data_IF_704110786567
#
_entry.id   IF_704110786567
#
_cell.length_a   1.000
_cell.length_b   1.000
_cell.length_c   1.000
_cell.angle_alpha   90.00
_cell.angle_beta   90.00
_cell.angle_gamma   90.00
#
_symmetry.space_group_name_H-M   'P 1'
#
loop_
_entity.id
_entity.type
_entity.pdbx_description
1 polymer ?
#
# COMPACT_ATOMS: atom_id res chain seq x y z
N UNK A 1 -10.95 -24.19 -16.52
CA UNK A 1 -12.14 -23.23 -17.29
C UNK A 1 -10.89 -22.18 -17.43
N UNK A 2 -10.45 -21.25 -18.55
CA UNK A 2 -9.69 -20.25 -18.61
C UNK A 2 -11.09 -19.13 -17.97
N UNK A 3 -10.70 -18.54 -17.19
CA UNK A 3 -11.94 -17.45 -16.78
C UNK A 3 -11.48 -15.90 -18.23
N UNK A 4 -12.40 -15.77 -18.92
CA UNK A 4 -12.94 -14.39 -20.15
C UNK A 4 -13.01 -13.82 -18.83
N UNK A 5 -12.24 -12.80 -18.76
CA UNK A 5 -12.68 -11.46 -18.29
C UNK A 5 -13.02 -10.09 -19.68
N UNK A 6 -14.47 -9.93 -19.63
CA UNK A 6 -14.48 -8.78 -20.38
C UNK A 6 -14.11 -7.41 -20.05
N UNK A 7 -13.49 -6.88 -20.88
CA UNK A 7 -12.98 -5.50 -20.26
C UNK A 7 -13.56 -4.63 -20.51
N UNK A 8 -14.23 -3.92 -19.45
CA UNK A 8 -15.21 -2.74 -19.39
C UNK A 8 -14.61 -1.35 -19.67
N UNK A 9 -15.05 -0.45 -20.02
CA UNK A 9 -14.52 1.29 -19.93
C UNK A 9 -14.36 2.00 -19.14
N UNK A 10 -13.54 2.78 -18.91
CA UNK A 10 -13.97 3.54 -17.72
C UNK A 10 -15.07 4.57 -17.43
N UNK A 11 -16.00 4.73 -18.14
CA UNK A 11 -16.89 5.08 -18.58
C UNK A 11 -18.28 4.21 -17.48
N UNK A 12 -18.12 2.46 -18.02
CA UNK A 12 -18.82 1.33 -17.13
C UNK A 12 -18.48 1.47 -15.78
N UNK A 13 -17.09 1.77 -15.12
CA UNK A 13 -16.49 1.85 -14.09
C UNK A 13 -16.78 3.02 -13.30
N UNK A 14 -17.36 3.81 -13.69
CA UNK A 14 -17.98 5.50 -13.20
C UNK A 14 -19.54 5.39 -13.12
N UNK A 15 -20.11 4.03 -14.29
CA UNK A 15 -21.27 4.06 -14.23
C UNK A 15 -21.94 3.33 -13.04
N UNK A 16 -20.46 2.22 -12.67
CA UNK A 16 -21.36 1.04 -11.56
C UNK A 16 -20.73 1.29 -10.45
N UNK A 17 -20.17 2.34 -10.21
CA UNK A 17 -19.63 2.86 -9.19
C UNK A 17 -20.92 4.18 -8.71
N UNK A 18 -21.46 4.57 -9.55
CA UNK A 18 -22.61 5.82 -9.00
C UNK A 18 -23.60 5.07 -9.00
N UNK A 19 -24.04 3.72 -9.51
CA UNK A 19 -25.16 3.00 -9.32
C UNK A 19 -25.23 2.36 -8.60
N UNK A 20 -24.09 1.72 -7.59
CA UNK A 20 -24.12 0.33 -6.66
C UNK A 20 -24.88 1.19 -5.70
N UNK A 21 -26.00 0.60 -4.82
CA UNK A 21 -26.47 0.87 -3.41
C UNK A 21 -25.41 0.63 -2.42
N UNK A 22 -24.72 -0.38 -2.45
CA UNK A 22 -23.94 -0.64 -1.49
C UNK A 22 -22.73 0.19 -0.83
N UNK A 23 -22.28 0.00 0.03
CA UNK A 23 -21.38 0.96 0.33
C UNK A 23 -19.92 0.62 -0.18
N UNK A 24 -18.76 1.31 0.05
CA UNK A 24 -17.61 1.10 -1.32
C UNK A 24 -16.96 1.14 -0.39
N UNK A 25 -15.82 -0.42 -0.52
CA UNK A 25 -14.55 -0.08 -0.32
C UNK A 25 -13.34 -0.17 -1.21
N UNK A 26 -12.44 0.45 -1.10
CA UNK A 26 -11.49 0.62 -2.34
C UNK A 26 -9.86 -0.42 -2.12
N UNK A 27 -9.33 -0.76 -2.99
CA UNK A 27 -8.24 -1.24 -2.47
C UNK A 27 -7.29 -0.31 -3.57
N UNK A 28 -6.18 0.03 -3.01
CA UNK A 28 -5.27 0.81 -3.90
C UNK A 28 -3.69 0.33 -3.66
N UNK A 29 -3.26 0.54 -4.53
CA UNK A 29 -1.51 0.11 -4.51
C UNK A 29 -0.20 1.36 -4.76
N UNK A 30 1.14 0.92 -5.15
CA UNK A 30 1.89 1.87 -5.10
C UNK A 30 1.07 3.43 -6.32
N UNK A 31 1.03 2.89 -7.24
CA UNK A 31 1.06 4.14 -8.24
C UNK A 31 0.25 5.26 -7.91
N UNK A 32 -0.99 4.89 -7.14
CA UNK A 32 -1.38 6.01 -6.24
C UNK A 32 -0.12 6.79 -5.67
N UNK A 33 0.99 6.79 -4.95
CA UNK A 33 1.73 7.26 -3.90
C UNK A 33 2.80 8.21 -4.84
N UNK A 34 2.70 7.80 -6.28
CA UNK A 34 3.52 8.69 -7.23
C UNK A 34 2.85 9.54 -8.41
N UNK A 35 3.23 10.26 -8.71
CA UNK A 35 2.92 11.25 -10.06
C UNK A 35 3.69 11.89 -10.54
N UNK A 36 4.10 11.99 -11.69
CA UNK A 36 5.29 12.80 -12.53
C UNK A 36 6.40 12.63 -11.94
N UNK A 37 7.32 11.57 -11.27
CA UNK A 37 7.89 11.38 -10.24
C UNK A 37 8.56 11.62 -8.91
N UNK A 38 7.44 12.31 -8.67
CA UNK A 38 6.88 13.14 -7.21
C UNK A 38 6.13 12.38 -6.60
N UNK A 39 6.77 12.03 -5.08
CA UNK A 39 5.92 11.41 -4.51
C UNK A 39 7.11 10.26 -3.82
N UNK A 40 6.46 8.81 -3.12
CA UNK A 40 6.95 7.41 -2.82
C UNK A 40 7.93 6.78 -4.10
N UNK A 41 9.05 7.19 -4.37
CA UNK A 41 9.76 6.39 -5.56
C UNK A 41 9.57 5.13 -5.89
N UNK A 42 9.75 4.91 -7.12
CA UNK A 42 9.44 3.82 -7.55
C UNK A 42 10.32 2.50 -7.61
N UNK A 43 10.17 1.25 -8.42
CA UNK A 43 11.08 0.63 -8.03
C UNK A 43 12.35 0.53 -8.10
N UNK A 44 13.01 1.28 -9.84
CA UNK A 44 14.21 1.44 -9.69
C UNK A 44 14.53 2.17 -8.79
N UNK A 45 14.19 3.68 -8.37
CA UNK A 45 14.57 4.49 -7.61
C UNK A 45 15.19 3.57 -5.87
N UNK A 46 14.26 2.73 -5.29
CA UNK A 46 14.08 2.08 -4.33
C UNK A 46 15.49 0.77 -4.68
N UNK A 47 15.67 -0.03 -5.80
CA UNK A 47 16.94 -0.31 -6.29
C UNK A 47 18.20 0.40 -5.68
N UNK A 48 18.21 1.75 -6.59
CA UNK A 48 19.43 2.47 -5.95
C UNK A 48 19.47 3.21 -4.28
N UNK A 49 18.28 3.26 -3.75
CA UNK A 49 18.41 3.34 -2.14
C UNK A 49 19.09 2.12 -1.34
N UNK A 50 18.58 1.04 -2.10
CA UNK A 50 19.08 -0.77 -1.35
C UNK A 50 20.71 -0.63 -1.98
N UNK A 51 21.47 0.26 -2.87
CA UNK A 51 22.66 -0.03 -3.27
C UNK A 51 23.40 0.72 -2.55
N UNK A 52 22.69 2.42 -2.34
CA UNK A 52 23.33 2.97 -0.98
C UNK A 52 23.26 2.37 0.59
N UNK A 53 22.22 1.73 0.77
CA UNK A 53 22.12 1.18 2.16
C UNK A 53 23.52 -0.20 2.42
N UNK A 54 23.22 -0.54 1.00
CA UNK A 54 24.59 -1.41 0.92
C UNK A 54 26.20 -0.91 1.03
N UNK A 55 26.48 0.22 0.11
CA UNK A 55 27.55 0.79 0.01
C UNK A 55 27.47 1.33 1.58
N UNK A 56 26.93 1.96 2.40
CA UNK A 56 27.05 2.15 3.81
C UNK A 56 27.60 0.87 5.13
N UNK A 57 26.84 -0.13 4.73
CA UNK A 57 27.00 -0.90 5.92
C UNK A 57 28.13 -2.27 5.19
N UNK A 58 28.01 -2.67 3.94
CA UNK A 58 29.08 -3.29 3.48
C UNK A 58 29.47 -3.22 2.03
N UNK A 59 29.71 -2.36 1.67
CA UNK A 59 30.44 -1.95 0.05
C UNK A 59 30.74 -3.03 -0.68
N UNK A 60 31.74 -3.97 -0.02
CA UNK A 60 32.70 -4.83 -0.60
C UNK A 60 31.30 -6.28 -1.11
N UNK A 61 30.06 -6.19 -0.91
CA UNK A 61 28.84 -6.94 -0.67
C UNK A 61 28.40 -6.24 -2.42
N UNK A 62 27.87 -4.95 -2.57
CA UNK A 62 27.68 -4.62 -3.88
C UNK A 62 27.84 -5.57 -5.11
N UNK A 63 29.03 -5.78 -5.61
CA UNK A 63 29.06 -6.14 -6.69
C UNK A 63 28.19 -7.95 -6.62
N UNK A 64 27.85 -8.30 -5.76
CA UNK A 64 27.30 -9.78 -5.18
C UNK A 64 25.66 -9.39 -5.14
N UNK A 65 25.43 -8.09 -4.82
CA UNK A 65 23.93 -7.83 -5.13
C UNK A 65 23.41 -7.37 -6.29
N UNK A 66 24.58 -6.76 -7.24
CA UNK A 66 24.31 -6.63 -8.52
C UNK A 66 24.35 -7.89 -9.71
N UNK A 67 25.22 -8.79 -9.05
CA UNK A 67 24.90 -9.98 -9.97
C UNK A 67 23.10 -10.81 -9.37
N UNK A 68 23.12 -10.75 -8.43
CA UNK A 68 21.77 -11.17 -7.80
C UNK A 68 20.56 -10.09 -9.14
N UNK A 69 20.61 -9.40 -9.25
CA UNK A 69 19.52 -8.77 -9.72
C UNK A 69 19.95 -8.62 -11.70
N UNK A 70 21.12 -9.32 -12.23
CA UNK A 70 21.13 -9.60 -13.46
C UNK A 70 19.97 -10.48 -14.00
N UNK A 71 19.71 -9.37 -15.11
CA UNK A 71 18.12 -10.05 -15.75
C UNK A 71 17.10 -9.67 -15.44
N UNK A 72 17.14 -9.32 -14.19
CA UNK A 72 15.39 -8.83 -13.49
C UNK A 72 15.19 -7.21 -13.99
N UNK A 73 13.67 -7.41 -13.88
CA UNK A 73 13.18 -5.77 -13.98
C UNK A 73 12.08 -5.87 -13.07
N UNK A 74 11.60 -4.19 -12.81
CA UNK A 74 10.19 -4.24 -12.35
C UNK A 74 9.85 -5.12 -10.74
N UNK A 75 9.18 -5.38 -11.07
CA UNK A 75 8.65 -6.75 -9.80
C UNK A 75 9.57 -7.21 -8.95
N UNK A 76 9.90 -8.52 -10.26
CA UNK A 76 10.60 -9.28 -10.03
C UNK A 76 12.37 -8.91 -9.25
N UNK A 77 12.55 -7.51 -9.89
CA UNK A 77 13.91 -6.66 -9.44
C UNK A 77 13.68 -6.62 -7.57
N UNK A 78 12.75 -5.76 -7.61
CA UNK A 78 12.42 -5.42 -6.60
C UNK A 78 12.09 -6.62 -5.47
N UNK A 79 11.24 -7.66 -5.73
CA UNK A 79 11.56 -8.57 -4.97
C UNK A 79 12.85 -9.50 -4.70
N UNK A 80 13.33 -9.94 -5.32
CA UNK A 80 14.71 -10.36 -5.09
C UNK A 80 15.96 -9.52 -4.31
N UNK A 81 16.16 -7.86 -4.26
CA UNK A 81 16.65 -7.01 -4.05
C UNK A 81 16.07 -6.74 -1.91
N UNK A 82 14.75 -7.25 -2.13
CA UNK A 82 14.41 -7.10 -0.63
C UNK A 82 14.60 -8.15 0.23
N UNK A 83 14.56 -9.62 -0.97
CA UNK A 83 14.90 -10.58 -0.09
C UNK A 83 16.25 -11.07 -0.07
N UNK A 84 17.08 -9.95 -0.79
CA UNK A 84 18.49 -10.58 -0.63
C UNK A 84 19.37 -9.12 0.55
N UNK A 85 18.42 -8.39 0.50
CA UNK A 85 18.68 -7.11 1.65
C UNK A 85 18.46 -7.72 2.80
N UNK A 86 17.13 -8.40 3.69
CA UNK A 86 16.56 -8.80 4.32
C UNK A 86 18.00 -10.15 4.68
N UNK A 87 18.51 -11.27 3.70
CA UNK A 87 19.06 -12.68 4.24
C UNK A 87 20.55 -12.18 4.27
N UNK A 88 20.98 -10.91 4.04
CA UNK A 88 22.06 -10.60 4.45
C UNK A 88 22.41 -9.60 5.40
N UNK A 89 21.32 -8.45 5.86
CA UNK A 89 21.59 -7.50 6.15
C UNK A 89 20.75 -7.51 7.37
N UNK A 90 19.55 -8.69 7.16
CA UNK A 90 18.55 -8.41 8.50
C UNK A 90 17.09 -7.25 8.02
N UNK A 91 16.50 -7.55 8.95
CA UNK A 91 15.04 -6.43 8.69
C UNK A 91 15.20 -4.93 9.08
N UNK A 92 16.45 -4.60 9.34
CA UNK A 92 16.58 -3.11 10.08
C UNK A 92 16.85 -2.33 8.50
N UNK A 93 17.90 -2.80 8.30
CA UNK A 93 18.42 -2.57 6.81
C UNK A 93 17.08 -2.70 6.23
N UNK A 94 15.90 -3.43 5.73
CA UNK A 94 15.01 -3.03 4.88
C UNK A 94 14.16 -1.90 5.55
N UNK A 95 14.14 -2.21 6.73
CA UNK A 95 13.17 -0.76 7.47
C UNK A 95 13.70 0.58 7.36
N UNK A 96 15.14 0.64 6.91
CA UNK A 96 15.85 1.64 6.73
C UNK A 96 15.46 2.14 5.07
N UNK A 97 15.53 1.27 4.37
CA UNK A 97 15.86 1.38 3.04
C UNK A 97 14.09 2.17 2.74
N UNK A 98 13.02 1.21 3.59
CA UNK A 98 11.62 1.35 3.21
C UNK A 98 11.54 2.73 3.93
N UNK A 99 11.90 3.44 4.96
CA UNK A 99 11.56 4.52 5.82
C UNK A 99 12.60 6.00 4.69
N UNK A 100 13.66 5.57 4.25
CA UNK A 100 14.72 6.45 3.04
C UNK A 100 13.31 6.57 1.90
N UNK A 101 12.66 5.28 1.35
CA UNK A 101 12.11 5.61 0.07
C UNK A 101 11.10 6.51 0.84
N UNK A 102 10.13 6.49 1.13
CA UNK A 102 8.96 7.31 1.95
C UNK A 102 9.34 8.66 2.52
N UNK A 103 10.41 8.65 2.84
CA UNK A 103 11.05 9.84 3.13
C UNK A 103 11.02 11.31 2.39
N UNK A 104 11.79 10.39 1.00
CA UNK A 104 11.92 11.45 -0.19
C UNK A 104 10.17 11.57 -0.77
N UNK A 105 9.03 11.54 -0.58
CA UNK A 105 7.99 12.03 -0.47
C UNK A 105 7.78 13.29 0.18
N UNK A 106 8.63 13.17 1.26
CA UNK A 106 7.99 14.90 1.98
C UNK A 106 8.98 16.37 1.25
N UNK A 107 8.32 17.00 1.31
CA UNK A 107 8.91 18.31 1.04
C UNK A 107 10.62 18.67 1.29
N UNK A 108 11.17 19.42 0.22
CA UNK A 108 12.21 19.46 0.52
C UNK A 108 12.51 20.76 1.54
N UNK A 109 13.70 21.01 2.48
CA UNK A 109 13.88 21.42 3.66
C UNK A 109 12.74 20.99 4.84
N UNK A 110 11.46 20.36 5.12
CA UNK A 110 11.45 19.72 5.89
C UNK A 110 11.72 18.63 6.97
N UNK A 111 11.68 18.90 8.17
CA UNK A 111 12.79 17.90 8.75
C UNK A 111 11.86 16.42 8.99
N UNK A 112 12.72 15.50 9.27
CA UNK A 112 11.66 14.28 9.82
C UNK A 112 10.66 14.12 10.76
N UNK A 113 9.54 13.81 10.48
CA UNK A 113 8.65 13.52 11.72
C UNK A 113 9.53 13.13 13.12
N UNK A 114 8.38 13.53 14.24
CA UNK A 114 8.59 13.34 15.64
C UNK A 114 8.44 11.54 15.35
N UNK A 115 8.99 10.84 16.40
CA UNK A 115 8.79 9.84 16.75
C UNK A 115 7.15 9.48 17.15
N UNK A 116 6.69 8.31 16.31
CA UNK A 116 5.69 8.16 16.37
C UNK A 116 4.40 8.59 15.62
N UNK A 117 4.89 9.92 14.64
CA UNK A 117 4.11 10.65 14.08
C UNK A 117 4.18 10.61 12.86
N UNK A 118 3.56 11.09 11.58
CA UNK A 118 3.65 11.11 10.36
C UNK A 118 3.81 12.58 9.96
N UNK A 119 3.65 13.19 10.68
CA UNK A 119 3.49 15.16 10.16
C UNK A 119 2.29 15.49 9.89
N UNK A 120 2.26 16.92 9.66
CA UNK A 120 1.49 17.81 8.87
C UNK A 120 1.13 17.20 7.15
N UNK A 121 0.03 17.03 6.58
CA UNK A 121 -0.23 17.38 5.06
C UNK A 121 0.69 17.78 4.44
N UNK A 122 0.42 19.20 4.78
CA UNK A 122 1.01 20.16 4.58
C UNK A 122 3.27 20.24 3.78
N UNK A 123 3.63 19.00 5.03
CA UNK A 123 4.54 18.67 5.11
C UNK A 123 5.30 17.78 3.44
N UNK A 124 4.30 16.97 3.46
CA UNK A 124 4.38 16.12 2.13
C UNK A 124 3.82 16.53 0.63
N UNK A 125 4.96 15.94 -0.54
CA UNK A 125 4.13 15.74 -1.55
C UNK A 125 2.74 14.63 -1.70
N UNK A 126 1.96 15.00 -2.27
CA UNK A 126 0.88 14.04 -1.85
C UNK A 126 0.25 14.09 -3.27
N UNK A 127 0.17 13.19 -4.23
CA UNK A 127 -0.39 12.91 -5.56
C UNK A 127 -1.69 13.26 -5.84
N UNK A 128 -2.38 14.09 -6.70
CA UNK A 128 -3.45 14.68 -7.13
C UNK A 128 -4.16 13.08 -6.95
N UNK A 129 -4.07 12.08 -7.20
CA UNK A 129 -4.90 11.11 -6.76
C UNK A 129 -5.66 10.53 -5.71
N UNK A 130 -4.38 10.60 -5.35
CA UNK A 130 -4.26 10.45 -3.59
C UNK A 130 -4.84 11.67 -2.55
N UNK A 131 -5.20 12.94 -3.30
CA UNK A 131 -5.58 13.95 -2.72
C UNK A 131 -7.23 13.63 -2.85
N UNK A 132 -7.68 13.32 -4.49
CA UNK A 132 -9.01 12.73 -4.68
C UNK A 132 -10.08 11.96 -3.89
N UNK A 133 -9.17 10.82 -3.62
CA UNK A 133 -9.78 9.49 -2.29
C UNK A 133 -9.55 9.96 -1.15
N UNK A 134 -8.68 10.96 -1.00
CA UNK A 134 -9.05 11.67 0.74
C UNK A 134 -10.22 12.30 0.99
N UNK A 135 -10.82 13.39 -0.74
CA UNK A 135 -11.94 13.88 -0.53
C UNK A 135 -12.90 12.79 -0.14
N UNK A 136 -12.88 12.03 -1.37
CA UNK A 136 -13.82 11.22 -2.05
C UNK A 136 -14.32 10.58 -0.41
N UNK A 137 -13.32 10.35 0.40
CA UNK A 137 -13.64 9.72 1.88
C UNK A 137 -13.52 10.07 2.66
N UNK A 138 -13.43 11.87 2.61
CA UNK A 138 -13.86 12.66 3.87
C UNK A 138 -15.26 13.19 3.80
N UNK A 139 -15.34 13.93 2.80
CA UNK A 139 -16.65 14.63 2.18
C UNK A 139 -17.49 13.94 1.93
N UNK A 140 -17.05 12.45 1.00
CA UNK A 140 -18.35 11.98 -0.06
C UNK A 140 -19.54 11.46 0.57
N UNK A 141 -20.28 11.30 0.04
CA UNK A 141 -21.69 10.51 0.03
C UNK A 141 -21.58 8.85 0.88
N UNK A 142 -22.35 8.65 2.31
CA UNK A 142 -22.39 8.00 3.47
C UNK A 142 -22.04 6.30 2.63
N UNK A 143 -22.02 6.56 1.54
CA UNK A 143 -21.92 5.17 0.29
C UNK A 143 -20.19 4.79 0.30
N UNK A 144 -19.58 6.15 0.11
CA UNK A 144 -17.82 6.21 -0.26
C UNK A 144 -16.78 6.77 1.06
N UNK A 145 -17.28 6.00 2.34
CA UNK A 145 -16.53 6.02 2.74
C UNK A 145 -15.37 5.42 3.51
N UNK A 146 -15.37 4.52 2.71
CA UNK A 146 -14.58 3.34 2.75
C UNK A 146 -14.58 1.92 3.48
N UNK A 147 -14.08 1.30 4.08
CA UNK A 147 -12.52 1.33 4.54
C UNK A 147 -11.69 1.57 2.70
N UNK A 148 -10.61 2.03 3.44
CA UNK A 148 -9.18 2.31 1.97
C UNK A 148 -8.47 1.11 2.14
N UNK A 149 -8.16 -0.25 1.70
CA UNK A 149 -7.51 -1.30 1.78
C UNK A 149 -6.23 -0.70 0.88
N UNK A 150 -5.20 -1.33 1.86
CA UNK A 150 -3.79 -0.34 0.17
C UNK A 150 -2.36 -1.57 0.66
N UNK A 151 -2.00 -1.89 0.07
CA UNK A 151 -0.44 -2.55 0.41
C UNK A 151 0.79 -1.70 -0.13
N UNK A 152 0.47 -0.43 -0.02
CA UNK A 152 1.70 0.77 0.40
C UNK A 152 1.80 0.57 1.95
N UNK A 153 2.83 1.19 2.10
CA UNK A 153 3.48 1.30 3.58
C UNK A 153 3.61 3.34 4.00
N UNK A 154 3.27 3.97 3.12
CA UNK A 154 3.55 5.46 3.02
C UNK A 154 2.47 5.89 4.04
N UNK A 155 2.19 7.17 4.94
CA UNK A 155 1.16 7.73 5.45
C UNK A 155 0.05 8.31 4.29
N UNK A 156 0.41 8.41 3.27
CA UNK A 156 -0.27 9.65 1.80
C UNK A 156 -1.84 9.44 2.20
N UNK A 157 -2.53 8.27 2.51
CA UNK A 157 -4.15 8.25 2.03
C UNK A 157 -4.39 8.71 3.33
N UNK A 158 -3.63 8.45 4.43
CA UNK A 158 -4.18 9.13 6.02
C UNK A 158 -3.82 11.03 5.76
N UNK A 159 -2.98 10.80 5.27
CA UNK A 159 -2.83 12.92 5.23
C UNK A 159 -3.51 13.36 4.18
N UNK A 160 -3.88 12.64 3.15
CA UNK A 160 -4.73 13.02 2.03
C UNK A 160 -6.23 13.47 2.89
N UNK A 161 -6.90 12.32 3.39
CA UNK A 161 -8.18 12.49 4.35
C UNK A 161 -7.92 14.18 5.20
N UNK A 162 -6.98 13.74 5.82
CA UNK A 162 -6.99 14.84 6.87
C UNK A 162 -6.60 16.19 6.27
N UNK A 163 -6.09 16.15 4.92
CA UNK A 163 -5.93 17.38 4.17
C UNK A 163 -7.06 17.98 3.72
N UNK A 164 -8.22 16.85 3.40
CA UNK A 164 -9.47 17.83 3.34
C UNK A 164 -10.23 17.67 4.14
N UNK A 165 -9.82 18.04 5.54
CA UNK A 165 -10.71 18.05 6.75
C UNK A 165 -11.33 16.74 7.64
N UNK A 166 -10.87 15.30 7.17
CA UNK A 166 -11.57 14.24 7.53
C UNK A 166 -10.83 14.13 8.74
N UNK A 167 -11.41 12.41 9.29
CA UNK A 167 -10.93 11.94 10.42
C UNK A 167 -10.24 10.62 9.82
N UNK A 168 -9.15 10.13 9.93
CA UNK A 168 -9.08 8.52 9.25
C UNK A 168 -8.27 8.07 10.77
N UNK A 169 -8.53 6.42 10.49
CA UNK A 169 -7.94 5.47 11.78
C UNK A 169 -7.60 4.34 10.55
N UNK A 170 -5.92 3.81 11.27
CA UNK A 170 -5.09 3.01 10.87
C UNK A 170 -5.06 1.98 11.39
N UNK A 171 -5.18 0.70 10.50
CA UNK A 171 -4.97 -0.25 10.77
C UNK A 171 -3.87 -1.21 10.24
N UNK A 172 -2.43 -1.24 10.90
CA UNK A 172 -1.89 -2.06 10.22
C UNK A 172 -1.55 -3.57 10.45
N UNK A 173 -1.68 -4.67 9.51
CA UNK A 173 -1.81 -6.00 9.33
C UNK A 173 -0.36 -6.66 8.66
N UNK A 174 0.53 -6.35 9.62
CA UNK A 174 1.84 -6.99 8.97
C UNK A 174 1.79 -8.61 9.54
N UNK A 175 0.78 -9.31 9.84
CA UNK A 175 0.47 -11.02 10.02
C UNK A 175 -0.48 -10.98 10.20
N UNK A 176 -1.17 -12.16 9.93
CA UNK A 176 -2.81 -12.93 9.60
C UNK A 176 -3.58 -12.17 11.15
N UNK A 177 -4.38 -11.42 10.69
CA UNK A 177 -5.26 -10.54 11.58
C UNK A 177 -6.53 -10.39 10.72
N UNK A 178 -7.64 -9.68 11.47
CA UNK A 178 -9.13 -9.39 10.77
C UNK A 178 -9.02 -7.91 10.84
N UNK A 179 -9.96 -7.88 9.56
CA UNK A 179 -10.40 -6.30 9.29
C UNK A 179 -11.41 -6.22 10.32
N UNK A 180 -11.72 -4.79 10.96
CA UNK A 180 -12.25 -4.44 11.87
C UNK A 180 -14.33 -4.64 11.42
N UNK A 181 -14.70 -4.92 12.39
CA UNK A 181 -16.09 -4.90 12.18
C UNK A 181 -16.72 -4.17 12.21
N UNK A 182 -18.54 -3.91 11.49
CA UNK A 182 -18.53 -2.42 11.78
C UNK A 182 -18.86 -2.33 13.10
N UNK A 183 -19.42 -2.91 14.06
CA UNK A 183 -19.02 -2.24 15.51
C UNK A 183 -17.86 -1.78 16.19
N UNK A 184 -16.69 -1.67 15.33
CA UNK A 184 -15.30 -1.11 15.59
C UNK A 184 -15.41 -0.06 14.51
N UNK A 185 -16.05 0.26 13.83
CA UNK A 185 -15.76 1.11 12.92
C UNK A 185 -16.58 2.51 13.57
N UNK A 186 -15.72 3.87 13.45
CA UNK A 186 -16.25 5.00 14.41
C UNK A 186 -17.26 5.91 13.50
N UNK A 187 -18.65 6.08 13.79
CA UNK A 187 -19.17 6.96 12.94
C UNK A 187 -18.11 8.39 12.04
N UNK A 188 -17.65 8.59 11.11
CA UNK A 188 -17.12 9.44 10.60
C UNK A 188 -15.68 9.56 10.51
N UNK A 189 -15.00 8.71 11.15
CA UNK A 189 -13.51 7.97 10.62
C UNK A 189 -13.54 6.97 9.56
N UNK A 190 -12.57 7.57 8.81
CA UNK A 190 -12.37 6.53 7.33
C UNK A 190 -11.50 5.81 7.99
N UNK A 191 -11.28 4.20 7.66
CA UNK A 191 -10.60 3.00 8.14
C UNK A 191 -9.38 3.25 6.54
N UNK A 192 -8.39 3.28 7.25
CA UNK A 192 -7.20 3.08 6.13
C UNK A 192 -6.41 1.86 6.55
N UNK A 193 -6.41 0.61 5.74
CA UNK A 193 -5.72 -0.88 6.18
C UNK A 193 -4.54 -0.98 5.59
N UNK A 194 -3.46 -1.09 6.25
CA UNK A 194 -2.18 -1.52 5.47
C UNK A 194 -1.63 -2.85 5.68
N UNK A 195 -2.14 -3.57 4.82
CA UNK A 195 -1.96 -5.00 4.33
C UNK A 195 -0.65 -5.62 4.78
N UNK A 196 0.27 -4.92 4.33
CA UNK A 196 1.32 -5.73 4.04
C UNK A 196 2.67 -5.21 5.29
N UNK A 197 1.92 -4.14 6.20
CA UNK A 197 2.71 -3.34 7.09
C UNK A 197 2.63 -1.40 7.16
N UNK A 198 3.54 -0.79 8.09
CA UNK A 198 3.46 0.19 7.60
C UNK A 198 5.18 0.93 7.63
N UNK A 199 5.41 1.91 7.02
CA UNK A 199 6.68 2.76 7.22
C UNK A 199 7.34 2.66 8.37
N UNK A 200 6.84 2.85 9.68
CA UNK A 200 6.98 2.80 11.10
C UNK A 200 6.56 2.05 11.86
N UNK A 201 7.00 1.82 13.15
CA UNK A 201 6.38 1.12 14.10
C UNK A 201 6.15 -0.33 13.50
N UNK A 202 6.52 -0.79 12.94
CA UNK A 202 6.40 -2.57 12.44
C UNK A 202 7.54 -2.92 11.56
N UNK A 203 7.55 -4.07 11.58
CA UNK A 203 8.28 -4.98 10.38
C UNK A 203 6.70 -4.32 9.02
N UNK A 204 7.62 -4.47 7.93
CA UNK A 204 7.00 -4.42 6.49
C UNK A 204 7.15 -6.30 5.86
N UNK A 205 5.87 -6.61 5.12
CA UNK A 205 6.01 -7.59 4.34
C UNK A 205 6.61 -7.13 3.04
N UNK A 206 7.77 -7.89 2.89
CA UNK A 206 8.55 -7.01 1.50
C UNK A 206 8.71 -8.22 0.26
N UNK A 207 8.89 -10.13 1.02
CA UNK A 207 9.77 -10.73 0.27
C UNK A 207 8.27 -11.47 -0.07
N UNK A 208 8.33 -12.18 -1.17
CA UNK A 208 7.59 -13.59 -1.98
C UNK A 208 7.30 -14.44 -0.43
N UNK A 209 8.04 -14.68 0.56
CA UNK A 209 7.64 -16.03 1.59
C UNK A 209 7.18 -15.42 2.15
N UNK A 210 7.17 -14.06 3.00
CA UNK A 210 6.21 -13.25 3.86
C UNK A 210 4.85 -12.74 3.24
N UNK A 211 4.80 -12.71 2.00
CA UNK A 211 3.56 -12.21 1.19
C UNK A 211 2.46 -13.63 0.91
N UNK A 212 3.31 -15.12 0.35
CA UNK A 212 2.79 -16.53 0.76
C UNK A 212 2.11 -16.75 1.90
N UNK A 213 2.70 -16.71 2.71
CA UNK A 213 2.27 -17.09 4.25
C UNK A 213 0.74 -17.00 4.39
N UNK A 214 0.12 -17.96 4.69
CA UNK A 214 -1.33 -18.49 5.08
C UNK A 214 -1.90 -17.36 6.23
N UNK A 215 -2.91 -16.37 5.50
CA UNK A 215 -3.06 -15.34 6.48
C UNK A 215 -4.91 -15.73 6.75
N UNK A 216 -5.39 -17.22 7.30
CA UNK A 216 -6.87 -17.60 6.87
C UNK A 216 -8.05 -16.20 7.50
N UNK A 217 -7.27 -15.48 8.62
CA UNK A 217 -8.10 -14.69 9.40
C UNK A 217 -9.02 -13.81 8.36
N UNK A 218 -7.50 -13.16 7.40
CA UNK A 218 -7.49 -11.64 6.64
C UNK A 218 -8.41 -12.16 5.67
N UNK A 219 -7.91 -13.48 4.95
CA UNK A 219 -8.81 -13.85 3.91
C UNK A 219 -10.06 -13.81 4.17
N UNK A 220 -10.51 -15.11 5.28
CA UNK A 220 -12.10 -14.34 5.74
C UNK A 220 -12.64 -13.42 6.13
N UNK A 221 -11.72 -12.35 6.15
CA UNK A 221 -12.09 -10.84 7.11
C UNK A 221 -12.91 -10.10 5.50
N UNK A 222 -11.76 -9.89 4.85
CA UNK A 222 -11.52 -9.45 2.92
C UNK A 222 -12.99 -10.65 2.15
N UNK A 223 -13.67 -11.61 2.41
CA UNK A 223 -14.62 -12.39 1.99
C UNK A 223 -15.63 -11.80 2.77
N UNK A 224 -15.80 -11.46 4.07
CA UNK A 224 -17.04 -10.81 4.75
C UNK A 224 -17.46 -9.57 3.74
N UNK A 225 -16.14 -8.78 3.86
CA UNK A 225 -16.24 -7.56 3.31
C UNK A 225 -16.88 -7.45 2.23
N UNK A 226 -16.36 -8.49 1.14
CA UNK A 226 -16.78 -8.17 -0.15
C UNK A 226 -18.08 -8.43 -0.36
N UNK A 227 -18.68 -9.67 0.68
CA UNK A 227 -20.11 -9.81 0.49
C UNK A 227 -20.71 -8.72 0.78
N UNK A 228 -20.27 -7.75 1.38
CA UNK A 228 -21.79 -6.74 2.01
C UNK A 228 -20.88 -5.22 1.18
N UNK A 229 -19.59 -4.76 0.50
CA UNK A 229 -19.44 -3.62 0.10
C UNK A 229 -19.43 -3.79 -1.70
N UNK A 230 -19.42 -2.78 -2.22
CA UNK A 230 -18.71 -2.90 -3.81
C UNK A 230 -17.68 -2.50 -3.20
N UNK A 231 -16.13 -3.05 -4.26
CA UNK A 231 -14.80 -3.51 -4.05
C UNK A 231 -14.65 -2.17 -5.64
N UNK A 232 -13.81 -1.06 -5.36
CA UNK A 232 -13.72 -0.49 -6.11
C UNK A 232 -11.59 -0.59 -6.17
N UNK A 233 -11.39 -1.25 -7.05
CA UNK A 233 -9.63 -1.99 -7.26
C UNK A 233 -9.25 -0.52 -8.32
N UNK A 234 -8.36 0.41 -7.64
CA UNK A 234 -7.55 1.28 -8.50
C UNK A 234 -6.10 1.40 -8.01
N UNK A 235 -5.22 1.62 -9.44
CA UNK A 235 -3.90 1.42 -8.78
C UNK A 235 -3.16 0.31 -8.58
N UNK A 236 -3.73 -0.80 -8.25
CA UNK A 236 -3.50 -1.95 -8.05
C UNK A 236 -2.63 -2.85 -9.26
N UNK A 237 -1.24 -2.83 -8.55
CA UNK A 237 -0.40 -4.13 -9.40
C UNK A 237 -0.36 -5.53 -9.09
N UNK A 238 -1.20 -5.73 -7.45
CA UNK A 238 -1.12 -7.12 -6.68
C UNK A 238 -0.73 -7.80 -7.34
N UNK A 239 0.72 -8.74 -6.88
CA UNK A 239 0.90 -9.97 -7.34
C UNK A 239 0.29 -11.04 -6.59
N UNK A 240 0.60 -12.56 -6.56
CA UNK A 240 -0.42 -13.35 -5.87
C UNK A 240 -0.31 -13.45 -4.42
N UNK A 241 -0.77 -12.12 -3.88
CA UNK A 241 -0.82 -11.91 -2.48
C UNK A 241 -2.33 -12.13 -1.79
N UNK A 242 -2.28 -12.28 -0.67
CA UNK A 242 -3.51 -12.61 0.02
C UNK A 242 -4.99 -11.79 -0.47
N UNK A 243 -4.79 -10.89 -0.88
CA UNK A 243 -6.10 -9.94 -1.54
C UNK A 243 -6.40 -10.82 -2.81
N UNK A 244 -5.45 -11.13 -3.89
CA UNK A 244 -6.05 -11.76 -5.35
C UNK A 244 -6.08 -13.15 -4.94
N UNK A 245 -5.35 -14.02 -3.88
CA UNK A 245 -6.24 -15.19 -3.90
C UNK A 245 -7.74 -14.99 -3.17
N UNK A 246 -8.02 -14.01 -2.01
CA UNK A 246 -9.21 -14.10 -1.45
C UNK A 246 -10.42 -13.98 -2.29
N UNK A 247 -10.14 -12.94 -3.24
CA UNK A 247 -10.90 -12.48 -4.20
C UNK A 247 -11.14 -14.23 -5.40
N UNK A 248 -10.30 -14.13 -5.73
CA UNK A 248 -10.38 -15.65 -6.30
C UNK A 248 -11.23 -16.60 -6.03
N UNK A 249 -10.79 -17.14 -4.60
CA UNK A 249 -11.88 -17.88 -4.16
C UNK A 249 -13.08 -17.82 -3.42
N UNK A 250 -13.40 -16.41 -3.90
CA UNK A 250 -15.15 -16.09 -3.38
C UNK A 250 -15.40 -16.59 -4.98
N UNK A 251 -14.96 -16.31 -6.23
CA UNK A 251 -15.89 -16.87 -7.74
C UNK A 251 -15.51 -18.31 -7.35
N UNK A 252 -15.18 -19.00 -6.96
CA UNK A 252 -15.46 -20.46 -7.22
C UNK A 252 -16.68 -21.37 -6.19
#
# INVERSE_FOLDING_TARGET
MTMSFELLSKEDLLIAAVATKRPVAFLVGSPLSVKDGVGVPGVTEILDIIRDEIRGRAAFSLPNFDTALSGKVGGDAYQEGMKWLGKKMGQDAINDVIKTAILKARKAGIAEPLPGMDGHPEEWNIPAGTLSLGEMVAGGNERFLGPVLTTNFDPLISLAVRSAGGRSGRRVLAADGTLAGQAEDEPGICSIVHLHGFWRDSDTLHTQAQLTNPRPKLTKSLQRLLQRRTLIVAAYGGWDDVFTRALIEQER
#
